data_IF_133578023221
#
_entry.id   IF_133578023221
#
_cell.length_a   1.000
_cell.length_b   1.000
_cell.length_c   1.000
_cell.angle_alpha   90.00
_cell.angle_beta   90.00
_cell.angle_gamma   90.00
#
_symmetry.space_group_name_H-M   'P 1'
#
loop_
_entity.id
_entity.type
_entity.pdbx_description
1 polymer ?
#
# COMPACT_ATOMS: atom_id res chain seq x y z
N UNK A 1 34.07 23.58 16.71
CA UNK A 1 33.31 22.34 16.62
C UNK A 1 31.61 22.67 15.77
N UNK A 2 31.14 22.71 15.08
CA UNK A 2 29.74 22.48 14.50
C UNK A 2 29.26 21.21 14.08
N UNK A 3 28.72 20.51 14.94
CA UNK A 3 27.61 19.95 14.16
C UNK A 3 26.91 19.45 13.34
N UNK A 4 26.61 19.01 12.24
CA UNK A 4 26.19 19.41 11.07
C UNK A 4 24.01 18.60 11.65
N UNK A 5 23.54 19.80 12.09
CA UNK A 5 22.11 19.83 11.38
C UNK A 5 21.10 19.10 10.54
N UNK A 6 21.43 17.39 10.52
CA UNK A 6 20.85 17.02 9.39
C UNK A 6 19.42 17.56 9.59
N UNK A 7 19.11 17.67 7.98
CA UNK A 7 17.97 17.97 8.06
C UNK A 7 17.23 16.82 7.83
N UNK A 8 16.73 15.91 8.81
CA UNK A 8 15.85 15.27 8.70
C UNK A 8 14.61 15.62 8.20
N UNK A 9 14.23 15.52 7.11
CA UNK A 9 13.43 15.76 5.43
C UNK A 9 11.92 15.64 6.75
N UNK A 10 11.39 16.63 7.27
CA UNK A 10 10.52 15.93 8.24
C UNK A 10 9.08 15.52 7.14
N UNK A 11 8.09 14.58 6.72
CA UNK A 11 7.96 14.17 6.15
C UNK A 11 6.57 15.29 6.78
N UNK A 12 6.21 16.04 5.36
CA UNK A 12 4.93 16.65 5.56
C UNK A 12 3.64 16.62 5.02
N UNK A 13 3.16 15.50 6.11
CA UNK A 13 1.63 14.66 5.69
C UNK A 13 0.56 15.38 5.22
N UNK A 14 0.62 16.92 4.88
CA UNK A 14 -0.56 17.75 3.89
C UNK A 14 -0.04 17.72 2.51
N UNK A 15 0.94 16.96 2.45
CA UNK A 15 1.54 16.85 0.77
C UNK A 15 1.13 15.46 0.55
N UNK A 16 0.59 14.01 1.38
CA UNK A 16 0.18 13.05 0.58
C UNK A 16 -1.21 13.29 0.19
N UNK A 17 -2.01 14.10 0.74
CA UNK A 17 -3.42 14.34 0.50
C UNK A 17 -4.01 13.01 0.65
N UNK A 18 -4.85 13.11 0.18
CA UNK A 18 -6.04 11.74 -0.01
C UNK A 18 -5.40 10.49 0.17
N UNK A 19 -4.93 9.70 0.85
CA UNK A 19 -4.68 7.97 0.67
C UNK A 19 -5.16 7.45 0.63
N UNK A 20 -5.78 6.48 -0.63
CA UNK A 20 -7.14 5.55 -0.78
C UNK A 20 -6.22 4.20 -0.71
N UNK A 21 -6.54 3.24 -0.17
CA UNK A 21 -6.78 1.86 -0.29
C UNK A 21 -7.49 1.12 -0.93
N UNK A 22 -7.07 -0.21 -1.44
CA UNK A 22 -7.87 -0.85 -2.65
C UNK A 22 -7.77 -2.22 -2.46
N UNK A 23 -8.43 -3.52 -2.16
CA UNK A 23 -8.48 -4.65 -2.51
C UNK A 23 -9.03 -5.52 -2.94
N UNK A 24 -8.51 -6.05 -3.68
CA UNK A 24 -9.15 -7.37 -4.40
C UNK A 24 -8.57 -8.83 -4.51
N UNK A 25 -9.05 -9.89 -4.47
CA UNK A 25 -8.41 -11.58 -4.51
C UNK A 25 -8.30 -11.69 -5.85
N UNK A 26 -7.10 -12.12 -6.28
CA UNK A 26 -6.72 -12.55 -7.82
C UNK A 26 -6.22 -13.81 -7.77
N UNK A 27 -5.68 -14.48 -8.80
CA UNK A 27 -4.76 -15.39 -9.10
C UNK A 27 -3.44 -15.39 -9.04
N UNK A 28 -2.47 -16.06 -7.94
CA UNK A 28 -0.99 -15.69 -7.49
C UNK A 28 -0.04 -16.93 -8.69
N UNK A 29 0.51 -15.66 -9.73
CA UNK A 29 0.72 -16.19 -10.74
C UNK A 29 2.21 -17.76 -10.62
N UNK A 30 2.68 -18.14 -9.33
CA UNK A 30 3.15 -19.23 -9.10
C UNK A 30 2.90 -20.26 -9.19
N UNK A 31 1.64 -19.93 -8.31
CA UNK A 31 0.56 -21.38 -8.21
C UNK A 31 -0.55 -21.36 -8.54
N UNK A 32 -1.29 -20.72 -8.75
CA UNK A 32 -2.30 -20.70 -9.10
C UNK A 32 -4.22 -20.23 -8.27
N UNK A 33 -3.44 -20.09 -7.13
CA UNK A 33 -4.33 -19.89 -5.92
C UNK A 33 -4.56 -18.48 -5.54
N UNK A 34 -5.96 -18.18 -4.75
CA UNK A 34 -5.99 -17.15 -4.53
C UNK A 34 -5.13 -16.23 -3.38
N UNK A 35 -4.95 -15.20 -3.66
CA UNK A 35 -3.88 -14.35 -3.35
C UNK A 35 -4.81 -12.75 -3.07
N UNK A 36 -4.63 -12.20 -1.60
CA UNK A 36 -5.30 -11.03 -1.39
C UNK A 36 -4.41 -10.17 -1.36
N UNK A 37 -4.60 -9.30 -2.32
CA UNK A 37 -4.14 -8.16 -2.58
C UNK A 37 -4.46 -6.91 -2.19
N UNK A 38 -3.87 -5.59 -2.28
CA UNK A 38 -4.02 -4.35 -1.21
C UNK A 38 -2.73 -3.41 -1.76
N UNK A 39 -3.51 -2.56 -2.38
CA UNK A 39 -2.81 -1.60 -3.03
C UNK A 39 -3.31 -0.11 -2.35
N UNK A 40 -2.19 0.70 -2.27
CA UNK A 40 -1.67 1.92 -1.26
C UNK A 40 -1.79 3.37 -2.26
N UNK A 41 -2.03 4.40 -2.92
CA UNK A 41 -2.33 5.30 -3.34
C UNK A 41 -2.85 6.61 -2.93
N UNK A 42 -1.79 7.97 -2.89
CA UNK A 42 -2.30 9.39 -2.76
C UNK A 42 -3.55 9.49 -4.56
N UNK A 43 -4.11 10.30 -3.84
CA UNK A 43 -4.89 10.97 -5.25
C UNK A 43 -4.46 12.06 -6.16
N UNK A 44 -3.18 12.55 -5.47
CA UNK A 44 -2.65 13.59 -5.49
C UNK A 44 -2.95 14.87 -5.14
N UNK A 45 -4.21 15.04 -4.51
CA UNK A 45 -5.05 15.81 -3.74
C UNK A 45 -4.26 16.80 -2.53
N UNK A 46 -2.74 16.78 -2.63
CA UNK A 46 -2.09 17.06 -0.61
C UNK A 46 -2.09 18.84 -1.27
N UNK A 47 -1.66 19.31 -0.44
CA UNK A 47 -1.77 21.03 -0.27
C UNK A 47 -0.46 20.95 -1.68
N UNK A 48 0.55 20.69 -2.00
CA UNK A 48 1.81 21.03 -3.12
C UNK A 48 0.98 20.61 -4.02
N UNK A 49 0.38 19.22 -3.99
CA UNK A 49 -0.37 18.52 -5.79
C UNK A 49 0.28 17.46 -6.10
N UNK A 50 0.29 16.73 -6.93
CA UNK A 50 0.50 15.58 -7.60
C UNK A 50 2.08 15.12 -7.34
N UNK A 51 2.78 16.05 -7.59
CA UNK A 51 4.65 15.73 -7.93
C UNK A 51 4.96 15.62 -6.12
N UNK A 52 4.24 16.76 -5.07
CA UNK A 52 4.58 16.52 -3.69
C UNK A 52 4.22 14.86 -3.36
N UNK A 53 2.78 14.96 -3.92
CA UNK A 53 2.38 13.45 -3.03
C UNK A 53 3.22 12.75 -3.34
N UNK A 54 3.59 12.41 -4.64
CA UNK A 54 4.55 11.50 -5.40
C UNK A 54 6.66 11.25 -4.40
N UNK A 55 6.58 12.16 -4.13
CA UNK A 55 7.69 12.71 -3.39
C UNK A 55 7.50 12.20 -1.75
N UNK A 56 6.44 12.65 -1.14
CA UNK A 56 5.99 12.64 -0.03
C UNK A 56 5.91 10.61 0.60
N UNK A 57 5.14 10.27 -0.50
CA UNK A 57 4.83 8.93 -0.67
C UNK A 57 6.36 7.89 -0.51
N UNK A 58 7.21 8.43 -1.54
CA UNK A 58 8.90 8.12 -1.54
C UNK A 58 9.21 8.05 -0.65
N UNK A 59 9.14 9.24 0.09
CA UNK A 59 9.72 9.54 1.47
C UNK A 59 9.08 8.26 2.41
N UNK A 60 8.30 8.46 2.48
CA UNK A 60 7.35 6.91 3.75
C UNK A 60 7.75 5.86 3.09
N UNK A 61 8.17 5.39 1.73
CA UNK A 61 8.21 4.23 1.51
C UNK A 61 9.53 4.10 2.12
N UNK A 62 10.46 4.71 1.66
CA UNK A 62 11.90 4.69 2.23
C UNK A 62 12.25 4.64 3.78
N UNK A 63 11.45 5.64 4.31
CA UNK A 63 11.24 5.33 6.04
C UNK A 63 10.70 3.99 6.13
N UNK A 64 10.04 3.12 5.67
CA UNK A 64 9.43 2.17 6.02
C UNK A 64 10.43 1.21 5.50
N UNK A 65 11.18 1.46 4.92
CA UNK A 65 12.23 0.03 5.26
C UNK A 65 12.07 -0.58 3.50
N UNK A 66 10.77 0.00 2.90
CA UNK A 66 10.37 -0.28 1.57
C UNK A 66 10.85 -0.49 0.13
N UNK A 67 11.63 -0.74 -0.70
CA UNK A 67 12.43 -0.34 -1.87
C UNK A 67 11.63 -0.16 -2.39
N UNK A 68 11.52 1.00 -3.44
CA UNK A 68 10.92 1.41 -4.89
C UNK A 68 11.17 0.74 -6.08
N UNK A 69 10.37 -0.18 -7.10
CA UNK A 69 11.09 -0.78 -7.71
C UNK A 69 11.69 -1.74 -7.66
N UNK A 70 11.96 -2.52 -6.21
CA UNK A 70 12.87 -3.43 -5.77
C UNK A 70 11.42 -4.56 -5.96
N UNK A 71 12.26 -6.38 -5.77
CA UNK A 71 12.24 -6.88 -5.63
C UNK A 71 10.77 -6.75 -4.41
N UNK A 72 9.66 -8.52 -4.59
CA UNK A 72 8.91 -8.39 -3.17
C UNK A 72 9.56 -8.60 -1.52
N UNK A 73 9.39 -7.85 -1.09
CA UNK A 73 9.97 -7.97 0.35
C UNK A 73 9.01 -8.75 1.90
N UNK A 74 9.72 -9.61 2.00
CA UNK A 74 8.92 -10.65 3.15
C UNK A 74 8.51 -10.13 4.43
N UNK A 75 7.83 -9.32 5.05
CA UNK A 75 6.96 -8.54 5.56
C UNK A 75 6.81 -9.81 6.97
N UNK A 76 7.13 -10.63 6.59
CA UNK A 76 7.05 -11.99 8.05
C UNK A 76 8.32 -12.43 8.35
N UNK A 77 9.17 -12.05 7.68
CA UNK A 77 10.76 -12.17 7.75
C UNK A 77 11.36 -10.75 8.20
N UNK A 78 11.10 -9.73 7.75
CA UNK A 78 11.59 -8.73 8.48
C UNK A 78 11.09 -7.53 9.51
N UNK A 79 11.43 -7.01 10.39
CA UNK A 79 10.64 -6.18 11.42
C UNK A 79 10.51 -5.16 10.84
N UNK A 80 9.77 -5.31 9.45
CA UNK A 80 9.04 -4.04 8.95
C UNK A 80 7.57 -3.76 10.30
N UNK A 81 7.70 -2.24 10.65
CA UNK A 81 6.46 -1.60 11.84
C UNK A 81 5.12 -1.46 10.84
N UNK A 82 4.85 -2.41 10.00
CA UNK A 82 3.51 -2.85 9.10
C UNK A 82 2.92 -3.81 9.40
N UNK A 83 1.76 -3.63 9.74
CA UNK A 83 0.88 -4.99 10.06
C UNK A 83 -0.48 -4.35 8.94
N UNK A 84 -0.99 -5.78 9.15
CA UNK A 84 -2.75 -5.83 8.25
C UNK A 84 -3.70 -6.66 9.03
N UNK A 85 -4.94 -5.76 9.87
CA UNK A 85 -5.62 -6.42 10.78
C UNK A 85 -6.78 -6.78 9.68
N UNK A 86 -7.17 -8.23 9.79
CA UNK A 86 -8.31 -9.02 8.99
C UNK A 86 -9.36 -9.23 9.41
N UNK A 87 -10.65 -8.53 9.50
CA UNK A 87 -11.94 -8.96 10.17
C UNK A 87 -12.98 -8.97 9.03
N UNK A 88 -13.76 -9.18 9.44
CA UNK A 88 -14.74 -9.89 8.40
C UNK A 88 -15.39 -8.93 8.04
N UNK A 89 -15.42 -8.55 6.29
CA UNK A 89 -15.94 -7.87 5.71
C UNK A 89 -14.74 -6.25 5.54
N UNK A 90 -13.75 -6.50 6.03
CA UNK A 90 -12.79 -5.05 6.35
C UNK A 90 -11.51 -5.32 6.38
N UNK A 91 -10.32 -4.55 6.06
CA UNK A 91 -8.94 -4.88 6.90
C UNK A 91 -8.33 -3.49 6.92
N UNK A 92 -7.76 -3.56 7.96
CA UNK A 92 -6.90 -2.42 8.64
C UNK A 92 -5.54 -2.11 8.42
N UNK A 93 -5.19 -1.35 7.54
CA UNK A 93 -3.79 -1.32 7.14
C UNK A 93 -3.10 -0.27 8.17
N UNK A 94 -2.22 -1.02 9.17
CA UNK A 94 -1.80 -0.11 10.25
C UNK A 94 0.21 -0.15 9.90
N UNK A 95 0.52 1.15 9.91
CA UNK A 95 1.75 1.94 10.00
C UNK A 95 2.05 2.83 10.65
N UNK A 96 3.40 3.26 11.10
CA UNK A 96 3.75 4.41 11.80
C UNK A 96 3.27 5.52 10.91
N UNK A 97 2.76 5.67 9.72
CA UNK A 97 2.96 7.02 8.95
C UNK A 97 1.46 7.13 8.43
N UNK A 98 1.11 6.14 8.42
CA UNK A 98 -0.30 5.41 7.62
C UNK A 98 -1.15 4.63 8.24
N UNK A 99 -2.63 4.74 8.48
CA UNK A 99 -3.39 4.25 9.37
C UNK A 99 -4.72 4.07 8.32
N UNK A 100 -4.81 3.37 7.59
CA UNK A 100 -6.10 3.52 6.29
C UNK A 100 -7.33 1.77 6.91
N UNK A 101 -8.41 1.93 6.59
CA UNK A 101 -9.21 0.87 6.47
C UNK A 101 -9.70 0.57 5.04
N UNK A 102 -10.19 -0.55 4.32
CA UNK A 102 -11.29 -0.24 3.31
C UNK A 102 -12.24 -1.62 3.30
N UNK A 103 -13.65 -1.58 2.63
CA UNK A 103 -13.57 -3.06 2.82
C UNK A 103 -13.20 -4.02 1.77
N UNK A 104 -13.29 -5.11 2.19
CA UNK A 104 -12.69 -6.07 1.58
C UNK A 104 -13.84 -7.18 1.18
N UNK A 105 -14.17 -8.12 0.34
CA UNK A 105 -14.59 -9.14 -0.08
C UNK A 105 -14.27 -10.33 -0.05
N UNK A 106 -15.52 -11.15 0.63
CA UNK A 106 -15.20 -12.87 1.15
C UNK A 106 -13.93 -13.25 0.47
N UNK A 107 -14.10 -13.38 -0.47
CA UNK A 107 -12.44 -14.21 -1.55
C UNK A 107 -11.93 -13.61 -0.69
N UNK A 108 -11.19 -12.67 -0.64
CA UNK A 108 -10.11 -11.11 -0.09
C UNK A 108 -9.75 -12.09 0.68
N UNK A 109 -10.61 -12.10 2.63
CA UNK A 109 -10.71 -12.60 3.29
C UNK A 109 -9.89 -14.13 3.46
N UNK A 110 -10.92 -14.62 2.84
CA UNK A 110 -10.83 -16.28 2.44
C UNK A 110 -9.75 -16.11 2.39
N UNK A 111 -8.84 -15.97 1.14
CA UNK A 111 -7.51 -15.66 1.14
C UNK A 111 -6.05 -15.57 1.74
N UNK A 112 -6.45 -14.32 2.59
CA UNK A 112 -6.08 -13.85 3.32
C UNK A 112 -5.45 -14.57 4.44
N UNK A 113 -6.46 -15.09 4.77
CA UNK A 113 -6.28 -16.25 6.15
C UNK A 113 -6.01 -17.36 5.92
N UNK A 114 -6.05 -18.11 4.52
CA UNK A 114 -5.20 -19.42 3.90
C UNK A 114 -3.91 -19.35 4.01
N UNK A 115 -3.64 -17.93 3.44
CA UNK A 115 -1.86 -17.63 3.52
C UNK A 115 -1.19 -16.78 4.69
N UNK A 116 -1.81 -16.85 5.47
CA UNK A 116 -1.51 -15.96 6.94
C UNK A 116 -1.09 -14.67 6.20
N UNK A 117 -0.74 -14.10 4.87
CA UNK A 117 0.06 -13.02 4.66
C UNK A 117 -0.90 -12.57 3.38
N UNK A 118 -1.23 -10.83 3.21
CA UNK A 118 -1.39 -10.35 1.92
C UNK A 118 0.06 -9.88 1.17
N UNK A 119 -0.44 -9.57 -0.20
CA UNK A 119 0.12 -8.94 -1.28
C UNK A 119 0.43 -7.55 -0.95
N UNK A 120 0.72 -6.45 -0.34
CA UNK A 120 0.39 -5.50 -0.09
C UNK A 120 1.33 -4.95 -1.44
N UNK A 121 1.26 -3.71 -2.05
CA UNK A 121 1.47 -2.78 -3.23
C UNK A 121 1.29 -1.29 -2.84
N UNK A 122 2.39 -0.60 -2.31
CA UNK A 122 1.77 1.32 -2.18
C UNK A 122 3.29 1.49 -3.40
N UNK A 123 2.39 2.57 -4.51
CA UNK A 123 2.90 3.43 -5.51
C UNK A 123 3.19 4.61 -5.01
N UNK A 124 4.34 5.39 -5.77
CA UNK A 124 4.51 6.30 -5.09
C UNK A 124 3.51 7.57 -6.30
N UNK A 125 2.71 6.68 -7.56
CA UNK A 125 2.48 7.61 -8.67
C UNK A 125 1.25 7.67 -8.56
N UNK A 126 0.38 8.84 -8.24
CA UNK A 126 -0.99 9.39 -7.85
C UNK A 126 -1.96 8.73 -8.73
N UNK A 127 -3.02 8.39 -8.36
CA UNK A 127 -4.26 7.56 -9.10
C UNK A 127 -5.36 8.62 -8.66
N UNK A 128 -5.81 9.83 -9.46
CA UNK A 128 -6.67 10.39 -8.84
C UNK A 128 -8.56 10.15 -9.58
N UNK A 129 -8.09 8.91 -10.32
CA UNK A 129 -9.40 8.32 -10.81
C UNK A 129 -9.94 7.14 -9.64
N UNK A 130 -8.85 6.77 -8.62
CA UNK A 130 -9.65 5.74 -8.07
C UNK A 130 -9.97 6.48 -6.57
N UNK A 131 -10.91 7.49 -6.74
CA UNK A 131 -11.49 8.21 -5.35
C UNK A 131 -12.21 7.03 -4.65
N UNK A 132 -12.08 7.16 -3.28
CA UNK A 132 -13.11 6.33 -2.35
C UNK A 132 -14.56 6.60 -2.95
N UNK A 133 -15.08 5.58 -3.18
CA UNK A 133 -16.64 5.78 -3.34
C UNK A 133 -16.93 5.81 -4.61
N UNK A 134 -15.55 5.74 -5.66
CA UNK A 134 -15.97 5.93 -7.05
C UNK A 134 -15.97 4.44 -7.40
N UNK A 135 -16.37 4.10 -8.47
CA UNK A 135 -16.60 2.75 -8.43
C UNK A 135 -15.39 2.53 -9.64
N UNK A 136 -14.51 1.98 -9.12
CA UNK A 136 -13.29 1.73 -10.54
C UNK A 136 -13.60 0.19 -11.44
N UNK A 137 -13.41 0.43 -12.58
CA UNK A 137 -13.66 -0.45 -13.90
C UNK A 137 -12.47 -1.21 -13.55
N UNK A 138 -12.69 -2.95 -14.31
CA UNK A 138 -11.82 -3.79 -13.86
C UNK A 138 -10.83 -3.43 -14.51
N UNK A 139 -11.01 -2.90 -15.84
CA UNK A 139 -9.89 -2.51 -16.90
C UNK A 139 -8.88 -1.43 -16.39
N UNK A 140 -9.54 -0.54 -15.85
CA UNK A 140 -8.55 0.91 -15.36
C UNK A 140 -7.98 0.19 -14.62
N UNK A 141 -8.80 -0.70 -13.45
CA UNK A 141 -7.49 -1.03 -12.02
C UNK A 141 -6.34 -1.77 -12.76
N UNK A 142 -6.85 -3.02 -13.82
CA UNK A 142 -5.62 -3.80 -14.38
C UNK A 142 -4.89 -2.87 -15.25
N UNK A 143 -5.25 -1.62 -16.30
CA UNK A 143 -4.70 -0.75 -16.66
C UNK A 143 -3.32 -0.22 -15.79
N UNK A 144 -3.96 0.39 -14.99
CA UNK A 144 -2.99 1.00 -13.74
C UNK A 144 -1.73 0.11 -13.11
N UNK A 145 -2.55 -1.18 -12.84
CA UNK A 145 -1.67 -2.17 -11.76
C UNK A 145 -0.50 -2.59 -13.49
N UNK A 146 -1.08 -3.45 -13.97
CA UNK A 146 -0.08 -3.47 -15.55
C UNK A 146 0.82 -2.49 -15.99
N UNK A 147 0.48 -1.33 -16.20
CA UNK A 147 1.55 -0.08 -16.43
C UNK A 147 3.14 -0.15 -15.90
N UNK A 148 3.56 -0.29 -16.76
CA UNK A 148 5.11 -0.14 -16.27
C UNK A 148 5.88 0.71 -15.45
N UNK A 149 5.17 1.90 -15.72
CA UNK A 149 5.30 2.97 -14.93
C UNK A 149 4.85 3.16 -13.02
N UNK A 150 3.83 2.42 -13.25
CA UNK A 150 3.09 1.91 -11.97
C UNK A 150 3.48 1.16 -11.00
N UNK A 151 4.15 -0.16 -11.97
CA UNK A 151 5.13 -0.96 -11.24
C UNK A 151 6.39 -0.91 -10.85
N UNK A 152 7.52 -0.11 -11.74
CA UNK A 152 8.74 0.79 -10.99
C UNK A 152 8.86 1.79 -10.14
N UNK A 153 7.30 2.19 -9.81
CA UNK A 153 7.33 3.40 -8.67
C UNK A 153 6.50 2.68 -8.14
N UNK A 154 6.15 1.67 -7.66
CA UNK A 154 5.77 0.84 -6.39
C UNK A 154 6.50 0.04 -5.79
N UNK A 155 6.66 -0.03 -4.45
CA UNK A 155 6.97 -1.07 -3.18
C UNK A 155 6.12 -1.91 -2.84
N UNK A 156 7.06 -3.25 -2.92
CA UNK A 156 5.88 -4.33 -2.69
C UNK A 156 6.31 -5.09 -1.64
N UNK A 157 5.42 -5.66 -1.01
CA UNK A 157 5.56 -6.26 0.31
C UNK A 157 4.63 -7.36 0.75
N UNK A 158 4.91 -8.77 1.13
CA UNK A 158 3.84 -9.55 1.58
C UNK A 158 3.22 -9.23 3.16
N UNK A 159 2.37 -8.47 3.80
CA UNK A 159 2.36 -7.81 5.19
C UNK A 159 2.10 -9.41 5.67
N UNK A 160 2.28 -9.55 7.00
CA UNK A 160 1.58 -10.61 8.16
C UNK A 160 -0.03 -10.25 8.27
N UNK A 161 -0.88 -10.90 8.46
CA UNK A 161 -2.01 -11.19 8.08
C UNK A 161 -2.07 -11.43 10.45
N UNK A 162 -2.53 -10.31 10.76
CA UNK A 162 -3.24 -10.14 12.47
C UNK A 162 -4.60 -10.84 12.55
N UNK A 163 -5.14 -11.15 13.21
CA UNK A 163 -6.46 -11.62 13.67
C UNK A 163 -6.52 -10.40 15.06
N UNK A 164 -7.89 -9.99 15.36
CA UNK A 164 -8.28 -9.53 16.54
C UNK A 164 -8.11 -10.85 17.27
N UNK A 165 -7.24 -10.40 18.38
CA UNK A 165 -7.35 -11.24 20.07
C UNK A 165 -8.63 -11.13 20.25
N UNK A 166 -9.21 -12.48 20.38
CA UNK A 166 -10.42 -12.95 21.21
C UNK A 166 -10.38 -12.65 22.36
#
# INVERSE_FOLDING_TARGET
MTSPQSSESRLDQSNLGTISVMAWAGEHVDDGRDMAFLLAYSLGDGAAGPEAAEEAVRHLLTQSGLPIGGGVVDGSRSSLPMTVLVEDGSASLSTPYLNARCLVPEQWTTAARKRDHVYFMFTTRPWPQGAPGVAVAEEDLKAFLCDEATISASAHCLLPVSTPRT
#
